data_IF_013650588199
#
_entry.id   IF_013650588199
#
_cell.length_a   1.000
_cell.length_b   1.000
_cell.length_c   1.000
_cell.angle_alpha   90.00
_cell.angle_beta   90.00
_cell.angle_gamma   90.00
#
_symmetry.space_group_name_H-M   'P 1'
#
loop_
_entity.id
_entity.type
_entity.pdbx_description
1 polymer ?
#
# COMPACT_ATOMS: atom_id res chain seq x y z
N UNK A 1 51.94 38.69 -46.96
CA UNK A 1 51.97 38.69 -45.16
C UNK A 1 51.98 36.97 -44.81
N UNK A 2 52.80 36.78 -44.29
CA UNK A 2 53.26 35.37 -43.61
C UNK A 2 53.23 35.03 -42.32
N UNK A 3 52.64 34.09 -42.30
CA UNK A 3 52.91 33.11 -41.27
C UNK A 3 52.71 33.45 -39.12
N UNK A 4 51.76 32.48 -38.87
CA UNK A 4 52.28 31.97 -37.62
C UNK A 4 52.54 31.85 -36.86
N UNK A 5 52.39 31.71 -35.32
CA UNK A 5 53.48 30.83 -34.33
C UNK A 5 52.48 31.50 -32.98
N UNK A 6 52.08 30.57 -31.75
CA UNK A 6 51.97 29.65 -30.98
C UNK A 6 52.85 30.68 -29.55
N UNK A 7 52.31 30.04 -28.30
CA UNK A 7 52.77 29.87 -26.78
C UNK A 7 52.35 29.82 -25.64
N UNK A 8 51.82 29.20 -24.73
CA UNK A 8 51.57 29.67 -23.20
C UNK A 8 50.68 29.02 -22.71
N UNK A 9 51.48 27.98 -21.85
CA UNK A 9 50.39 26.74 -20.61
C UNK A 9 51.15 27.49 -19.41
N UNK A 10 51.38 26.54 -18.46
CA UNK A 10 50.27 25.79 -17.64
C UNK A 10 50.12 26.12 -16.23
N UNK A 11 49.12 25.33 -15.66
CA UNK A 11 49.66 25.47 -14.28
C UNK A 11 49.05 23.69 -13.30
N UNK A 12 49.21 23.24 -12.74
CA UNK A 12 49.30 21.51 -12.08
C UNK A 12 48.62 21.78 -11.26
N UNK A 13 48.34 20.43 -10.87
CA UNK A 13 48.56 19.82 -9.69
C UNK A 13 46.83 18.43 -9.18
N UNK A 14 47.12 17.65 -9.52
CA UNK A 14 47.29 16.29 -9.00
C UNK A 14 46.09 16.21 -8.06
N UNK A 15 45.37 14.77 -8.28
CA UNK A 15 44.95 13.69 -7.29
C UNK A 15 45.36 13.45 -6.15
N UNK A 16 44.64 12.72 -5.54
CA UNK A 16 44.70 11.16 -5.57
C UNK A 16 42.93 10.33 -5.34
N UNK A 17 42.86 9.13 -5.26
CA UNK A 17 42.27 8.43 -5.90
C UNK A 17 41.44 7.76 -4.63
N UNK A 18 40.45 6.81 -4.55
CA UNK A 18 40.51 5.55 -4.06
C UNK A 18 38.79 5.46 -3.52
N UNK A 19 37.44 4.59 -4.02
CA UNK A 19 37.56 3.72 -4.92
C UNK A 19 36.60 2.83 -4.97
N UNK A 20 36.02 1.35 -6.19
CA UNK A 20 35.20 1.05 -5.57
C UNK A 20 33.67 0.87 -5.54
N UNK A 21 32.80 0.23 -6.25
CA UNK A 21 32.52 -0.68 -7.28
C UNK A 21 31.08 -0.76 -7.76
N UNK A 22 30.97 -1.01 -8.78
CA UNK A 22 29.87 -2.21 -8.99
C UNK A 22 28.10 -1.87 -8.70
N UNK A 23 27.25 -2.07 -9.80
CA UNK A 23 27.25 -2.27 -11.20
C UNK A 23 25.68 -3.26 -10.63
N UNK A 24 24.68 -2.80 -11.88
CA UNK A 24 23.82 -3.72 -12.22
C UNK A 24 24.18 -5.06 -12.56
N UNK A 25 23.00 -5.48 -12.55
CA UNK A 25 22.11 -6.07 -13.54
C UNK A 25 20.94 -6.55 -13.21
N UNK A 26 19.80 -6.86 -14.04
CA UNK A 26 18.05 -6.89 -14.03
C UNK A 26 18.52 -8.47 -13.91
N UNK A 27 17.10 -8.59 -12.86
CA UNK A 27 16.74 -9.92 -12.68
C UNK A 27 15.26 -10.63 -13.18
N UNK A 28 15.07 -11.67 -13.85
CA UNK A 28 14.17 -11.97 -15.11
C UNK A 28 12.93 -12.74 -14.88
N UNK A 29 12.37 -12.48 -16.06
CA UNK A 29 10.67 -13.19 -16.13
C UNK A 29 11.46 -14.66 -16.44
N UNK A 30 10.80 -15.81 -15.96
CA UNK A 30 10.74 -17.25 -16.54
C UNK A 30 10.02 -18.34 -15.47
N UNK A 31 9.76 -19.41 -16.00
CA UNK A 31 8.85 -19.97 -15.32
C UNK A 31 9.13 -21.69 -14.81
N UNK A 32 8.53 -22.44 -14.07
CA UNK A 32 8.35 -23.57 -14.42
C UNK A 32 9.61 -24.64 -13.35
N UNK A 33 9.77 -24.89 -12.43
CA UNK A 33 9.86 -26.66 -12.34
C UNK A 33 9.58 -27.20 -10.93
N UNK A 34 9.13 -28.61 -10.67
CA UNK A 34 8.87 -29.66 -9.74
C UNK A 34 10.11 -29.68 -8.54
N UNK A 35 9.95 -29.71 -7.36
CA UNK A 35 10.47 -30.71 -6.91
C UNK A 35 9.87 -31.78 -5.89
N UNK A 36 9.88 -32.78 -5.76
CA UNK A 36 9.92 -34.13 -5.24
C UNK A 36 10.52 -34.15 -3.79
N UNK A 37 9.09 -34.48 -2.67
CA UNK A 37 9.66 -34.39 -1.40
C UNK A 37 8.68 -36.01 -0.92
N UNK A 38 9.32 -37.33 -0.86
CA UNK A 38 9.10 -38.49 -0.20
C UNK A 38 8.79 -38.53 1.31
N UNK A 39 7.29 -38.54 2.27
CA UNK A 39 7.76 -38.52 3.05
C UNK A 39 6.88 -39.84 3.90
N UNK A 40 7.18 -40.64 4.83
CA UNK A 40 6.46 -41.92 4.95
C UNK A 40 5.80 -42.10 6.04
N UNK A 41 4.58 -43.29 5.61
CA UNK A 41 3.28 -43.33 6.73
C UNK A 41 3.60 -43.43 8.20
N UNK A 42 2.04 -43.09 8.91
CA UNK A 42 2.48 -43.56 10.25
C UNK A 42 0.90 -43.74 10.94
N UNK A 43 0.16 -44.21 10.90
CA UNK A 43 -1.35 -44.36 11.24
C UNK A 43 -1.28 -43.69 12.94
N UNK A 44 -3.01 -43.33 12.95
CA UNK A 44 -3.03 -43.07 14.56
C UNK A 44 -4.24 -42.40 14.54
N UNK A 45 -5.22 -43.04 14.50
CA UNK A 45 -6.68 -43.19 14.63
C UNK A 45 -7.54 -42.80 16.09
N UNK A 46 -7.54 -41.51 16.38
CA UNK A 46 -8.59 -41.24 17.66
C UNK A 46 -8.98 -39.81 17.31
N UNK A 47 -10.33 -39.56 17.13
CA UNK A 47 -11.40 -38.40 17.50
C UNK A 47 -12.01 -38.51 18.61
N UNK A 48 -11.21 -37.60 19.82
CA UNK A 48 -12.19 -37.13 20.83
C UNK A 48 -11.62 -36.09 21.23
N UNK A 49 -12.95 -34.73 21.41
CA UNK A 49 -12.35 -33.49 21.68
C UNK A 49 -12.67 -31.77 21.48
N UNK A 50 -14.21 -31.66 21.98
CA UNK A 50 -14.91 -30.51 21.20
C UNK A 50 -13.62 -29.43 21.98
N UNK A 51 -13.55 -28.63 20.83
CA UNK A 51 -13.15 -27.34 21.31
C UNK A 51 -13.68 -26.24 21.90
N UNK A 52 -14.15 -25.67 22.55
CA UNK A 52 -15.29 -24.34 23.56
C UNK A 52 -14.86 -23.37 22.21
N UNK A 53 -15.86 -22.69 21.95
CA UNK A 53 -15.90 -21.52 20.67
C UNK A 53 -14.92 -20.06 21.21
N UNK A 54 -14.43 -19.67 20.14
CA UNK A 54 -13.82 -18.74 19.83
C UNK A 54 -14.97 -17.59 20.44
N UNK A 55 -14.38 -16.35 21.29
CA UNK A 55 -15.73 -15.36 21.43
C UNK A 55 -16.02 -14.91 19.89
N UNK A 56 -16.92 -14.59 19.77
CA UNK A 56 -17.49 -13.90 18.36
C UNK A 56 -17.27 -12.78 18.76
N UNK A 57 -16.39 -11.59 17.56
CA UNK A 57 -16.19 -10.17 17.74
C UNK A 57 -17.44 -9.47 17.92
N UNK A 58 -17.48 -9.00 19.05
CA UNK A 58 -18.24 -8.19 19.39
C UNK A 58 -18.88 -7.10 18.67
N UNK A 59 -19.59 -7.50 17.71
CA UNK A 59 -20.52 -6.13 17.20
C UNK A 59 -20.65 -5.60 17.63
N UNK A 60 -20.68 -4.31 17.71
CA UNK A 60 -21.47 -2.89 18.22
C UNK A 60 -22.25 -2.47 17.20
N UNK A 61 -23.68 -3.11 17.11
CA UNK A 61 -24.41 -2.21 16.83
C UNK A 61 -24.52 -0.92 17.10
N UNK A 62 -24.01 0.17 16.69
CA UNK A 62 -23.79 1.38 17.24
C UNK A 62 -23.05 2.55 16.14
N UNK A 63 -24.64 3.69 16.16
CA UNK A 63 -23.44 4.89 15.28
C UNK A 63 -22.30 4.83 14.77
N UNK A 64 -21.40 5.42 13.66
CA UNK A 64 -20.80 4.97 12.77
C UNK A 64 -19.53 5.68 13.75
N UNK A 65 -18.49 4.63 14.52
CA UNK A 65 -18.01 5.48 15.80
C UNK A 65 -16.44 5.75 14.83
N UNK A 66 -16.03 6.91 15.05
CA UNK A 66 -14.95 7.25 14.42
C UNK A 66 -13.79 6.82 15.83
N UNK A 67 -12.55 6.32 15.26
CA UNK A 67 -11.61 6.19 16.04
C UNK A 67 -10.63 6.60 16.01
N UNK A 68 -9.57 7.19 17.13
CA UNK A 68 -8.25 7.59 16.61
C UNK A 68 -7.09 6.56 16.83
N UNK A 69 -6.45 6.05 15.60
CA UNK A 69 -5.29 5.20 15.85
C UNK A 69 -4.05 5.62 15.48
N UNK A 70 -2.97 5.03 15.47
CA UNK A 70 -1.46 5.62 14.92
C UNK A 70 -1.03 4.25 14.43
N UNK A 71 -0.58 4.44 13.52
CA UNK A 71 0.37 3.05 12.54
C UNK A 71 1.26 3.78 11.85
N UNK A 72 2.48 2.60 12.20
CA UNK A 72 3.59 3.42 11.99
C UNK A 72 3.95 4.96 12.49
N UNK A 73 3.66 5.23 13.76
CA UNK A 73 3.75 6.74 14.09
C UNK A 73 3.11 7.65 13.49
N UNK A 74 2.25 7.51 12.14
CA UNK A 74 0.90 8.22 11.70
C UNK A 74 0.05 7.83 12.11
N UNK A 75 -1.15 9.30 12.39
CA UNK A 75 -2.17 9.44 13.18
C UNK A 75 -3.03 9.18 12.11
N UNK A 76 -4.31 8.48 12.93
CA UNK A 76 -5.27 8.25 11.53
C UNK A 76 -6.85 8.75 12.28
N UNK A 77 -7.65 8.67 11.22
CA UNK A 77 -8.85 8.35 11.83
C UNK A 77 -9.57 7.69 11.49
N UNK A 78 -10.39 6.26 12.25
CA UNK A 78 -10.75 5.01 11.48
C UNK A 78 -12.09 5.31 11.33
N UNK A 79 -12.50 4.20 10.85
CA UNK A 79 -14.10 4.37 10.87
C UNK A 79 -14.83 3.03 10.40
N UNK A 80 -15.12 2.59 11.05
CA UNK A 80 -15.37 1.05 10.72
C UNK A 80 -17.18 1.07 9.68
N UNK A 81 -17.61 0.46 8.51
CA UNK A 81 -18.47 0.78 7.36
C UNK A 81 -18.51 -0.65 7.00
N UNK A 82 -19.61 -1.25 8.20
CA UNK A 82 -19.78 -2.83 8.02
C UNK A 82 -18.46 -3.71 8.25
N UNK A 83 -18.06 -4.55 7.20
CA UNK A 83 -17.39 -5.36 7.46
C UNK A 83 -15.81 -4.61 6.64
N UNK A 84 -15.69 -3.61 6.54
CA UNK A 84 -14.18 -2.84 5.92
C UNK A 84 -14.30 -1.33 7.47
N UNK A 85 -12.80 -1.67 7.54
CA UNK A 85 -12.48 -0.17 7.94
C UNK A 85 -11.94 0.78 6.97
N UNK A 86 -12.44 2.05 7.21
CA UNK A 86 -11.74 3.12 5.99
C UNK A 86 -11.29 3.92 6.99
N UNK A 87 -9.83 4.65 6.59
CA UNK A 87 -8.78 5.05 7.21
C UNK A 87 -9.15 6.69 6.43
N UNK A 88 -8.25 7.76 7.27
CA UNK A 88 -8.49 9.47 6.59
C UNK A 88 -6.85 9.27 8.05
N UNK A 89 -6.11 10.30 7.30
CA UNK A 89 -4.77 10.69 7.88
C UNK A 89 -5.20 12.09 8.38
N UNK A 90 -4.42 12.07 9.28
CA UNK A 90 -4.77 13.45 10.29
C UNK A 90 -3.63 14.45 10.15
N UNK A 91 -2.61 14.39 9.40
CA UNK A 91 -1.65 15.28 8.84
C UNK A 91 -2.17 16.22 7.83
N UNK A 92 -2.38 15.38 6.82
CA UNK A 92 -2.41 15.39 5.31
C UNK A 92 -4.30 15.23 4.82
N UNK A 93 -4.81 15.12 5.59
CA UNK A 93 -6.36 14.54 5.13
C UNK A 93 -6.38 13.13 4.13
N UNK A 94 -5.42 12.75 3.59
CA UNK A 94 -5.40 12.03 2.58
C UNK A 94 -6.22 10.39 3.14
N UNK A 95 -6.83 9.83 1.84
CA UNK A 95 -7.92 8.68 2.31
C UNK A 95 -7.20 7.57 1.47
N UNK A 96 -7.59 6.43 2.27
CA UNK A 96 -7.10 5.34 1.93
C UNK A 96 -8.47 4.91 0.91
N UNK A 97 -7.77 5.44 -0.65
CA UNK A 97 -9.11 4.55 -1.90
C UNK A 97 -9.03 3.90 -2.04
N UNK A 98 -8.14 2.29 -1.82
CA UNK A 98 -8.69 1.10 -1.57
C UNK A 98 -9.46 0.38 -0.69
N UNK A 99 -9.60 1.04 0.64
CA UNK A 99 -10.82 1.32 1.33
C UNK A 99 -12.19 1.31 0.83
N UNK A 100 -12.01 2.62 0.42
CA UNK A 100 -13.12 3.13 -0.07
C UNK A 100 -14.45 2.22 -1.24
N UNK A 101 -12.94 1.50 -2.14
CA UNK A 101 -13.33 0.52 -3.01
C UNK A 101 -13.98 -0.87 -2.22
N UNK A 102 -13.46 -1.12 -1.70
CA UNK A 102 -14.28 -2.31 -0.75
C UNK A 102 -15.59 -2.04 0.01
N UNK A 103 -16.13 -0.81 0.99
CA UNK A 103 -17.37 -0.82 1.00
C UNK A 103 -17.83 -0.12 -0.28
N UNK A 104 -17.69 -0.03 -1.40
CA UNK A 104 -18.58 0.02 -2.35
C UNK A 104 -18.63 -1.89 -2.92
N UNK A 105 -18.07 -2.94 -2.19
CA UNK A 105 -18.44 -4.07 -3.04
C UNK A 105 -17.59 -4.71 -4.09
N UNK A 106 -16.88 -3.82 -4.86
CA UNK A 106 -16.43 -4.02 -5.85
C UNK A 106 -15.11 -4.87 -5.93
N UNK A 107 -15.31 -6.31 -6.46
CA UNK A 107 -14.79 -7.13 -6.60
C UNK A 107 -12.88 -7.06 -6.52
N UNK A 108 -12.17 -7.54 -6.01
CA UNK A 108 -10.49 -7.55 -6.29
C UNK A 108 -9.95 -7.31 -7.40
N UNK A 109 -10.23 -8.61 -8.81
CA UNK A 109 -9.58 -7.66 -9.94
C UNK A 109 -10.53 -6.36 -10.27
N UNK A 110 -11.53 -6.23 -10.38
CA UNK A 110 -12.13 -5.27 -10.82
C UNK A 110 -11.76 -3.91 -9.74
N UNK A 111 -11.08 -3.75 -8.49
CA UNK A 111 -10.41 -2.60 -7.78
C UNK A 111 -9.12 -2.48 -8.08
N UNK A 112 -8.29 -3.83 -8.62
CA UNK A 112 -6.73 -3.45 -8.80
C UNK A 112 -7.27 -2.67 -10.50
N UNK A 113 -8.12 -2.88 -11.57
CA UNK A 113 -7.99 -2.58 -12.89
C UNK A 113 -8.41 -0.63 -12.17
N UNK A 114 -9.74 -0.60 -11.79
CA UNK A 114 -9.54 1.15 -11.17
C UNK A 114 -8.29 1.53 -10.69
N UNK A 115 -7.95 1.11 -9.70
CA UNK A 115 -6.37 1.64 -9.04
C UNK A 115 -5.55 1.83 -10.15
N UNK A 116 -4.99 0.95 -11.01
CA UNK A 116 -4.49 1.14 -11.95
C UNK A 116 -4.77 2.18 -13.05
N UNK A 117 -6.33 2.34 -13.64
CA UNK A 117 -6.47 2.89 -14.59
C UNK A 117 -6.89 4.04 -14.60
N UNK A 118 -7.52 4.73 -13.27
CA UNK A 118 -7.80 5.67 -12.57
C UNK A 118 -7.13 6.45 -11.48
N UNK A 119 -7.16 5.58 -10.49
CA UNK A 119 -6.51 6.35 -9.35
C UNK A 119 -4.96 6.36 -9.32
N UNK A 120 -4.36 5.74 -10.07
CA UNK A 120 -2.84 5.82 -9.89
C UNK A 120 -2.36 7.02 -11.32
N UNK A 121 -3.63 6.98 -12.02
CA UNK A 121 -3.28 7.99 -13.11
C UNK A 121 -2.92 9.51 -12.56
N UNK A 122 -3.12 9.92 -11.16
CA UNK A 122 -3.31 11.35 -10.83
C UNK A 122 -2.58 11.24 -9.66
N UNK A 123 -2.13 11.97 -8.54
CA UNK A 123 -1.77 12.51 -7.25
C UNK A 123 -2.41 11.18 -6.28
N UNK A 124 -1.43 10.11 -5.75
CA UNK A 124 -1.53 9.01 -4.88
C UNK A 124 -0.57 8.63 -4.42
N UNK A 125 -0.45 7.57 -3.13
CA UNK A 125 1.02 7.51 -2.42
C UNK A 125 0.35 5.60 -2.59
N UNK A 126 0.99 5.15 -2.65
CA UNK A 126 1.30 3.31 -2.80
C UNK A 126 1.83 3.22 -1.29
N UNK A 127 1.02 2.99 -0.36
CA UNK A 127 1.57 2.17 0.97
C UNK A 127 1.67 0.89 0.49
N UNK A 128 2.79 -0.30 0.39
CA UNK A 128 2.71 -1.78 0.31
C UNK A 128 3.81 -1.99 1.26
N UNK A 129 3.66 -2.68 2.23
CA UNK A 129 4.42 -3.29 3.47
C UNK A 129 3.73 -2.89 4.60
N UNK A 130 3.93 -2.91 5.73
CA UNK A 130 3.91 -2.91 7.02
C UNK A 130 2.84 -3.31 7.46
N UNK A 131 1.99 -2.58 8.12
CA UNK A 131 0.68 -3.30 9.40
C UNK A 131 -0.67 -3.34 8.17
N UNK A 132 -0.99 -4.33 7.86
CA UNK A 132 -1.71 -4.87 6.65
C UNK A 132 -3.02 -3.82 6.48
N UNK A 133 -3.85 -3.34 7.61
CA UNK A 133 -5.26 -2.56 7.44
C UNK A 133 -4.37 -0.87 7.01
N UNK A 134 -3.53 -0.76 7.23
CA UNK A 134 -3.24 0.96 6.64
C UNK A 134 -2.62 0.57 5.31
N UNK A 135 -1.97 -0.61 4.39
CA UNK A 135 -1.61 -0.71 3.54
C UNK A 135 -2.90 0.24 2.23
N UNK A 136 -2.62 -0.26 1.15
CA UNK A 136 -3.77 0.42 0.17
C UNK A 136 -2.74 1.82 -0.81
N UNK A 137 -4.00 1.99 -1.25
CA UNK A 137 -3.34 3.51 -2.54
C UNK A 137 -4.39 4.66 -1.40
N UNK A 138 -3.18 5.53 -1.09
CA UNK A 138 -3.52 6.93 -0.39
C UNK A 138 -3.82 7.76 -1.16
N UNK A 139 -5.02 8.68 -1.53
CA UNK A 139 -4.99 9.86 -2.22
C UNK A 139 -5.49 11.01 -1.44
N UNK A 140 -5.27 12.14 -2.00
CA UNK A 140 -6.17 13.46 -1.68
C UNK A 140 -7.30 13.25 -1.25
N UNK A 141 -7.48 14.62 -0.21
CA UNK A 141 -9.02 14.34 -0.07
C UNK A 141 -10.16 14.79 -0.42
N UNK A 142 -10.08 15.35 -2.00
CA UNK A 142 -10.87 16.10 -2.68
C UNK A 142 -10.89 14.76 -3.60
N UNK A 143 -9.90 14.36 -3.82
CA UNK A 143 -9.77 12.62 -4.72
C UNK A 143 -11.06 11.83 -4.18
N UNK A 144 -10.54 11.51 -3.09
CA UNK A 144 -11.24 10.81 -2.05
C UNK A 144 -12.91 10.67 -2.23
N UNK A 145 -13.13 12.12 -1.96
CA UNK A 145 -14.35 12.53 -1.68
C UNK A 145 -15.33 11.96 -3.39
N UNK A 146 -14.57 12.50 -4.70
CA UNK A 146 -14.76 12.16 -5.71
C UNK A 146 -15.41 11.03 -5.90
N UNK A 147 -14.57 9.95 -5.60
CA UNK A 147 -14.42 8.54 -5.68
C UNK A 147 -15.54 8.17 -4.52
N UNK A 148 -15.54 8.47 -3.42
CA UNK A 148 -16.68 8.48 -2.87
C UNK A 148 -18.43 8.47 -3.54
N UNK A 149 -18.36 9.63 -3.84
CA UNK A 149 -19.18 9.92 -4.77
C UNK A 149 -19.84 9.29 -5.95
N UNK A 150 -18.65 8.75 -6.87
CA UNK A 150 -19.05 7.96 -8.12
C UNK A 150 -18.82 6.65 -7.55
N UNK A 151 -18.59 6.12 -6.34
CA UNK A 151 -19.11 4.99 -6.32
C UNK A 151 -20.61 4.53 -4.86
N UNK A 152 -21.39 5.82 -5.06
CA UNK A 152 -22.45 5.63 -3.97
C UNK A 152 -22.11 5.38 -2.40
N UNK A 153 -20.72 5.52 -1.98
CA UNK A 153 -20.50 5.18 -0.77
C UNK A 153 -20.19 6.54 0.24
N UNK A 154 -20.40 7.72 -0.36
CA UNK A 154 -20.31 8.98 0.31
C UNK A 154 -21.09 8.82 1.60
N UNK A 155 -22.16 8.52 0.83
CA UNK A 155 -23.28 9.14 2.92
C UNK A 155 -22.41 7.82 3.71
N UNK A 156 -22.05 6.77 3.37
CA UNK A 156 -21.41 5.95 4.43
C UNK A 156 -20.55 6.61 5.28
N UNK A 157 -19.41 7.14 4.24
CA UNK A 157 -18.27 7.38 5.10
C UNK A 157 -18.24 9.13 5.34
N UNK A 158 -19.37 9.48 5.25
CA UNK A 158 -19.57 10.85 5.57
C UNK A 158 -19.41 11.70 6.95
N UNK A 159 -19.38 10.61 7.78
CA UNK A 159 -18.91 10.97 9.22
C UNK A 159 -17.34 11.20 9.49
N UNK A 160 -16.89 9.92 8.58
CA UNK A 160 -15.22 10.47 8.50
C UNK A 160 -14.74 11.34 7.67
N UNK A 161 -15.65 12.09 6.78
CA UNK A 161 -15.26 13.04 5.64
C UNK A 161 -15.61 14.63 6.63
N UNK A 162 -16.29 14.41 7.82
CA UNK A 162 -16.46 15.17 8.21
C UNK A 162 -16.19 15.69 9.76
N UNK A 163 -14.97 14.65 10.06
CA UNK A 163 -14.52 15.21 11.62
C UNK A 163 -13.63 15.69 11.61
#
# INVERSE_FOLDING_TARGET
MQQQQQGGAPADANAPANGAAQGNPPAPAAAAAAVTVSAPSGGGSRRTGSAPGTPRSRQPTGTPSIYTATYSSIPVWEMRVGAVDVMRRCRDNWLNATQLLKVAQIDKPQRTKILEREIQTGVHEKVQGGYGKYQGTWVPFERGQEIAHQYDVQDLVNPLLNF
#
